data_IF_587467383755
#
_entry.id   IF_587467383755
#
_cell.length_a   1.000
_cell.length_b   1.000
_cell.length_c   1.000
_cell.angle_alpha   90.00
_cell.angle_beta   90.00
_cell.angle_gamma   90.00
#
_symmetry.space_group_name_H-M   'P 1'
#
loop_
_entity.id
_entity.type
_entity.pdbx_description
1 polymer ?
#
# COMPACT_ATOMS: atom_id res chain seq x y z
N UNK A 1 -11.04 -5.17 -2.77
CA UNK A 1 -10.83 -4.27 -4.20
C UNK A 1 -9.60 -4.22 -5.30
N UNK A 2 -8.68 -4.49 -4.65
CA UNK A 2 -7.21 -4.62 -5.10
C UNK A 2 -7.71 -6.03 -6.11
N UNK A 3 -7.97 -6.86 -6.10
CA UNK A 3 -7.99 -8.02 -6.80
C UNK A 3 -8.07 -7.80 -8.35
N UNK A 4 -9.03 -6.70 -8.41
CA UNK A 4 -9.50 -6.21 -9.91
C UNK A 4 -8.53 -5.67 -10.17
N UNK A 5 -7.34 -4.83 -10.14
CA UNK A 5 -6.63 -4.20 -10.18
C UNK A 5 -5.89 -5.07 -11.49
N UNK A 6 -5.80 -3.81 -12.95
CA UNK A 6 -4.96 -4.43 -14.04
C UNK A 6 -3.41 -4.23 -13.55
N UNK A 7 -2.58 -5.10 -13.63
CA UNK A 7 -0.99 -5.06 -13.62
C UNK A 7 -0.36 -5.24 -14.55
N UNK A 8 0.88 -4.19 -15.15
CA UNK A 8 1.35 -4.84 -16.08
C UNK A 8 3.04 -4.93 -15.68
N UNK A 9 3.73 -5.66 -16.25
CA UNK A 9 5.04 -5.98 -15.61
C UNK A 9 6.07 -5.65 -16.63
N UNK A 10 7.40 -5.23 -16.29
CA UNK A 10 7.81 -5.16 -17.63
C UNK A 10 9.19 -5.12 -17.01
N UNK A 11 9.69 -6.25 -17.73
CA UNK A 11 10.92 -6.87 -16.96
C UNK A 11 11.66 -7.38 -18.13
N UNK A 12 12.45 -7.57 -18.56
CA UNK A 12 13.83 -8.38 -19.38
C UNK A 12 14.20 -9.85 -19.02
N UNK A 13 14.51 -9.90 -17.22
CA UNK A 13 14.83 -11.12 -16.44
C UNK A 13 13.71 -11.51 -16.52
N UNK A 14 13.86 -12.94 -17.07
CA UNK A 14 12.60 -13.98 -17.14
C UNK A 14 12.34 -14.75 -15.40
N UNK A 15 13.28 -14.34 -14.96
CA UNK A 15 13.45 -15.43 -13.72
C UNK A 15 12.57 -14.45 -12.69
N UNK A 16 13.12 -12.73 -12.93
CA UNK A 16 12.44 -11.80 -11.56
C UNK A 16 10.93 -11.98 -12.31
N UNK A 17 10.81 -11.77 -13.73
CA UNK A 17 9.38 -11.54 -14.18
C UNK A 17 8.49 -12.61 -13.61
N UNK A 18 8.84 -13.80 -13.74
CA UNK A 18 8.04 -14.90 -12.91
C UNK A 18 7.95 -14.89 -11.92
N UNK A 19 9.07 -14.70 -10.71
CA UNK A 19 8.81 -14.00 -9.59
C UNK A 19 7.97 -13.11 -9.35
N UNK A 20 7.57 -12.18 -9.91
CA UNK A 20 6.92 -11.05 -9.78
C UNK A 20 5.50 -11.57 -10.32
N UNK A 21 5.23 -12.18 -11.12
CA UNK A 21 3.78 -12.97 -11.66
C UNK A 21 3.59 -13.56 -10.35
N UNK A 22 4.22 -14.69 -9.96
CA UNK A 22 3.56 -15.31 -9.02
C UNK A 22 3.69 -15.02 -7.68
N UNK A 23 4.55 -13.60 -7.54
CA UNK A 23 4.19 -12.69 -5.91
C UNK A 23 2.42 -12.08 -6.30
N UNK A 24 2.34 -11.60 -7.24
CA UNK A 24 1.43 -10.41 -7.56
C UNK A 24 -0.10 -11.89 -7.63
N UNK A 25 0.25 -12.43 -8.08
CA UNK A 25 -1.43 -13.46 -8.58
C UNK A 25 -1.55 -14.49 -7.09
N UNK A 26 -0.02 -14.68 -6.64
CA UNK A 26 -0.64 -15.77 -4.55
C UNK A 26 -0.85 -14.08 -4.13
N UNK A 27 -0.86 -13.03 -4.12
CA UNK A 27 -1.39 -11.88 -3.36
C UNK A 27 -2.77 -11.60 -3.68
N UNK A 28 -3.30 -12.23 -4.76
CA UNK A 28 -4.80 -11.88 -5.07
C UNK A 28 -4.84 -11.40 -6.69
N UNK A 29 -4.00 -11.34 -6.80
CA UNK A 29 -4.10 -10.33 -8.17
C UNK A 29 -4.28 -11.51 -9.29
N UNK A 30 -5.45 -10.98 -10.59
CA UNK A 30 -5.55 -11.62 -11.38
C UNK A 30 -5.86 -11.52 -12.75
N UNK A 31 -5.38 -9.82 -12.97
CA UNK A 31 -5.39 -9.48 -14.29
C UNK A 31 -3.76 -8.60 -14.13
N UNK A 32 -2.79 -9.48 -14.33
CA UNK A 32 -1.62 -9.48 -14.47
C UNK A 32 -1.13 -9.90 -16.14
N UNK A 33 -0.14 -9.09 -16.40
CA UNK A 33 0.37 -9.29 -17.72
C UNK A 33 1.99 -8.85 -17.21
N UNK A 34 2.84 -9.03 -18.55
CA UNK A 34 4.25 -9.30 -19.07
C UNK A 34 4.64 -8.81 -19.66
N UNK A 35 5.87 -8.55 -19.75
CA UNK A 35 6.99 -7.85 -21.23
C UNK A 35 7.88 -7.94 -21.35
N UNK A 36 8.66 -8.75 -21.99
CA UNK A 36 10.19 -8.66 -21.79
C UNK A 36 11.33 -7.35 -22.20
N UNK A 37 10.24 -6.69 -22.96
CA UNK A 37 11.02 -5.28 -23.79
C UNK A 37 9.85 -4.08 -23.13
N UNK A 38 10.95 -2.50 -23.40
CA UNK A 38 10.24 -1.73 -23.25
C UNK A 38 8.88 -1.11 -24.22
N UNK A 39 9.51 -1.75 -25.79
CA UNK A 39 8.63 -0.92 -26.91
C UNK A 39 7.61 -2.09 -26.67
N UNK A 40 7.32 -3.20 -26.38
CA UNK A 40 6.52 -4.17 -26.27
C UNK A 40 5.17 -3.80 -25.23
N UNK A 41 5.75 -3.71 -23.98
CA UNK A 41 5.79 -3.21 -22.78
C UNK A 41 4.41 -2.13 -22.82
N UNK A 42 5.30 -0.73 -23.61
CA UNK A 42 4.34 0.29 -24.18
C UNK A 42 2.84 0.26 -24.57
N UNK A 43 3.49 -1.11 -25.71
CA UNK A 43 2.17 -1.27 -26.68
C UNK A 43 1.07 -1.94 -25.46
N UNK A 44 1.91 -2.81 -24.99
CA UNK A 44 0.69 -3.38 -24.37
C UNK A 44 -0.34 -2.66 -23.36
N UNK A 45 0.75 -1.68 -22.58
CA UNK A 45 -0.10 -0.73 -21.83
C UNK A 45 -1.00 0.17 -22.35
N UNK A 46 -1.02 0.49 -23.88
CA UNK A 46 -1.90 1.22 -24.37
C UNK A 46 -2.75 0.18 -24.73
N UNK A 47 -2.89 -0.86 -24.82
CA UNK A 47 -4.16 -2.14 -25.21
C UNK A 47 -5.23 -2.10 -23.68
N UNK A 48 -4.13 -2.64 -22.88
CA UNK A 48 -4.57 -2.94 -21.16
C UNK A 48 -5.40 -1.90 -20.61
N UNK A 49 -4.84 -0.77 -20.47
CA UNK A 49 -5.06 0.44 -20.17
C UNK A 49 -4.69 0.03 -18.40
N UNK A 50 -2.92 -0.49 -17.92
CA UNK A 50 -3.28 -0.74 -16.39
C UNK A 50 -3.67 0.07 -15.37
N UNK A 51 -3.80 -0.14 -14.28
CA UNK A 51 -3.84 0.64 -13.07
C UNK A 51 -2.70 0.92 -12.50
N UNK A 52 -1.19 -0.19 -12.64
CA UNK A 52 -0.14 -0.19 -12.39
C UNK A 52 0.77 -0.82 -13.21
N UNK A 53 2.24 -0.43 -13.61
CA UNK A 53 3.12 -0.73 -14.12
C UNK A 53 4.41 -1.10 -13.23
N UNK A 54 5.06 -2.25 -13.19
CA UNK A 54 6.21 -2.68 -12.72
C UNK A 54 6.94 -2.35 -13.44
N UNK A 55 7.93 -1.24 -13.84
CA UNK A 55 8.81 -1.21 -14.60
C UNK A 55 10.38 -1.20 -14.32
N UNK A 56 11.24 -2.28 -15.18
CA UNK A 56 12.16 -1.98 -15.03
C UNK A 56 12.97 -0.99 -15.29
N UNK A 57 14.10 -0.33 -15.57
CA UNK A 57 14.58 0.70 -15.77
C UNK A 57 16.14 0.11 -17.13
N UNK A 58 15.81 -1.28 -16.88
CA UNK A 58 17.47 -1.71 -17.87
C UNK A 58 16.82 -2.61 -18.94
N UNK A 59 15.80 -2.35 -19.36
CA UNK A 59 15.39 -2.91 -20.17
C UNK A 59 15.41 -2.85 -22.14
N UNK A 60 15.77 -3.99 -22.63
CA UNK A 60 16.23 -3.80 -23.92
C UNK A 60 15.72 -2.97 -25.10
N UNK A 61 15.95 -2.17 -26.10
CA UNK A 61 15.21 -1.35 -27.03
C UNK A 61 15.06 -0.41 -26.32
N UNK A 62 13.69 0.24 -25.64
CA UNK A 62 13.08 1.42 -25.10
C UNK A 62 13.84 1.22 -23.35
N UNK A 63 14.50 2.02 -23.51
CA UNK A 63 14.72 2.09 -21.33
C UNK A 63 13.44 2.42 -20.53
N UNK A 64 13.43 1.89 -19.35
CA UNK A 64 12.46 2.39 -18.57
C UNK A 64 12.01 3.79 -18.16
N UNK A 65 13.14 4.74 -18.58
CA UNK A 65 12.52 6.28 -18.13
C UNK A 65 12.06 6.34 -19.50
N UNK A 66 12.35 5.82 -20.41
CA UNK A 66 11.80 6.36 -21.92
C UNK A 66 10.13 6.07 -21.90
N UNK A 67 10.20 4.59 -21.32
CA UNK A 67 8.67 3.93 -20.99
C UNK A 67 8.24 4.98 -20.26
N UNK A 68 8.24 5.09 -18.70
CA UNK A 68 7.94 6.17 -18.22
C UNK A 68 7.59 7.74 -19.00
N UNK A 69 8.07 8.44 -19.43
CA UNK A 69 7.61 9.48 -20.00
C UNK A 69 7.02 9.46 -21.08
N UNK A 70 6.75 8.35 -21.51
CA UNK A 70 5.55 8.04 -22.74
C UNK A 70 4.21 7.60 -22.40
N UNK A 71 4.25 6.72 -20.87
CA UNK A 71 3.08 6.41 -20.38
C UNK A 71 2.23 7.72 -19.70
N UNK A 72 3.28 9.02 -19.23
CA UNK A 72 2.54 10.26 -18.68
C UNK A 72 2.52 10.90 -19.71
N UNK A 73 3.12 11.09 -20.91
CA UNK A 73 2.78 11.60 -22.10
C UNK A 73 1.51 11.12 -23.22
N UNK A 74 0.71 9.91 -22.50
CA UNK A 74 0.03 9.57 -23.53
C UNK A 74 -1.60 9.79 -22.46
N UNK A 75 -2.36 10.44 -22.58
CA UNK A 75 -3.53 10.94 -22.08
C UNK A 75 -4.42 9.87 -21.23
N UNK A 76 -4.17 8.81 -22.23
CA UNK A 76 -5.26 7.79 -21.67
C UNK A 76 -4.39 6.65 -20.37
N UNK A 77 -2.95 7.12 -20.61
CA UNK A 77 -2.30 6.25 -19.37
C UNK A 77 -2.16 7.33 -18.44
N UNK A 78 -2.57 8.47 -18.35
CA UNK A 78 -2.17 9.31 -17.29
C UNK A 78 -2.36 8.69 -16.28
N UNK A 79 -3.43 8.38 -15.82
CA UNK A 79 -3.58 7.89 -14.26
C UNK A 79 -3.43 6.25 -13.71
N UNK A 80 -2.33 5.83 -15.03
CA UNK A 80 -1.33 4.85 -14.48
C UNK A 80 -0.37 4.88 -13.61
N UNK A 81 -0.30 3.69 -12.62
CA UNK A 81 0.76 3.97 -11.71
C UNK A 81 1.61 3.35 -12.36
N UNK A 82 3.20 3.86 -11.82
CA UNK A 82 4.31 3.16 -12.19
C UNK A 82 5.51 3.30 -10.95
N UNK A 83 5.36 2.10 -10.71
CA UNK A 83 6.71 1.87 -9.71
C UNK A 83 8.24 1.18 -10.44
N UNK A 84 8.94 2.21 -10.29
CA UNK A 84 10.41 1.36 -10.98
C UNK A 84 10.73 0.68 -10.01
N UNK A 85 11.74 -0.59 -10.93
CA UNK A 85 12.55 -1.65 -10.20
C UNK A 85 13.83 -1.10 -10.85
N UNK A 86 14.62 -1.32 -9.92
CA UNK A 86 16.11 -0.79 -9.58
C UNK A 86 17.38 -1.60 -9.38
N UNK A 87 18.41 -1.74 -9.96
CA UNK A 87 19.47 -2.80 -9.38
C UNK A 87 20.03 -1.52 -8.62
N UNK A 88 19.94 -0.13 -8.70
CA UNK A 88 20.88 1.00 -8.86
C UNK A 88 20.26 1.58 -7.66
N UNK A 89 21.52 2.03 -6.64
CA UNK A 89 21.05 2.97 -5.46
C UNK A 89 21.89 3.68 -5.33
N UNK A 90 22.22 4.38 -6.48
CA UNK A 90 22.23 5.86 -6.37
C UNK A 90 21.59 6.78 -6.76
N UNK A 91 21.19 7.89 -5.74
CA UNK A 91 20.27 8.88 -5.11
C UNK A 91 20.02 9.24 -6.74
N UNK A 92 21.22 9.53 -7.70
CA UNK A 92 20.68 10.47 -9.16
C UNK A 92 20.09 9.58 -9.41
N UNK A 93 19.97 7.86 -9.79
CA UNK A 93 18.46 7.40 -10.80
C UNK A 93 17.53 7.71 -9.61
N UNK A 94 16.97 7.78 -8.78
CA UNK A 94 16.07 7.92 -7.78
C UNK A 94 15.52 8.86 -7.85
N UNK A 95 16.77 10.05 -7.96
CA UNK A 95 15.92 11.45 -8.12
C UNK A 95 15.48 11.38 -9.79
N UNK A 96 16.10 10.88 -10.67
CA UNK A 96 15.72 10.89 -12.03
C UNK A 96 14.28 10.20 -12.37
N UNK A 97 13.86 9.23 -11.72
CA UNK A 97 13.24 8.24 -11.49
C UNK A 97 11.25 9.06 -11.37
N UNK A 98 11.72 9.72 -10.09
CA UNK A 98 10.65 10.51 -9.90
C UNK A 98 10.67 11.71 -10.45
N UNK A 99 11.39 12.00 -11.02
CA UNK A 99 11.17 13.31 -11.67
C UNK A 99 10.44 13.19 -13.46
N UNK A 100 10.85 11.66 -13.91
CA UNK A 100 10.00 11.37 -14.73
C UNK A 100 8.52 10.42 -14.81
N UNK A 101 8.30 11.00 -13.42
CA UNK A 101 6.63 10.45 -13.55
C UNK A 101 6.66 9.36 -12.59
N UNK A 102 7.65 8.61 -11.67
CA UNK A 102 7.20 7.49 -11.19
C UNK A 102 6.60 7.43 -9.63
N UNK A 103 5.58 6.98 -9.46
CA UNK A 103 5.33 7.25 -8.18
C UNK A 103 5.84 6.18 -7.00
N UNK A 104 6.42 5.58 -7.47
CA UNK A 104 7.67 4.63 -6.18
C UNK A 104 8.68 3.68 -6.80
N UNK A 105 9.50 3.23 -6.20
CA UNK A 105 10.60 2.31 -6.41
C UNK A 105 11.12 1.26 -5.73
N UNK A 106 11.54 0.33 -6.31
CA UNK A 106 11.49 -0.95 -5.48
C UNK A 106 13.14 -1.24 -5.90
N UNK A 107 14.36 -1.36 -5.32
CA UNK A 107 15.63 -2.00 -5.38
C UNK A 107 15.50 -3.36 -5.72
N UNK A 108 16.44 -3.89 -6.24
CA UNK A 108 16.38 -4.98 -6.35
C UNK A 108 17.79 -5.44 -5.87
N UNK A 109 18.04 -6.55 -4.98
CA UNK A 109 16.76 -7.75 -5.11
C UNK A 109 15.93 -7.31 -3.63
N UNK A 110 14.68 -7.09 -3.93
CA UNK A 110 13.72 -7.12 -3.06
C UNK A 110 12.68 -8.42 -2.38
N UNK A 111 12.76 -8.19 -1.49
CA UNK A 111 11.48 -8.74 -0.36
C UNK A 111 10.26 -8.83 -1.12
N UNK A 112 9.39 -10.09 -1.23
CA UNK A 112 8.30 -10.15 -1.73
C UNK A 112 7.08 -9.24 -0.62
N UNK A 113 7.04 -9.39 0.56
CA UNK A 113 6.55 -8.65 1.48
C UNK A 113 6.12 -6.86 1.17
N UNK A 114 8.02 -6.40 1.04
CA UNK A 114 7.94 -4.99 0.75
C UNK A 114 7.23 -4.71 -0.66
N UNK A 115 7.75 -5.56 -1.63
CA UNK A 115 7.48 -5.12 -2.64
C UNK A 115 5.64 -5.54 -3.07
N UNK A 116 4.68 -6.48 -2.43
CA UNK A 116 3.52 -5.96 -1.88
C UNK A 116 2.97 -4.97 -1.63
N UNK A 117 3.67 -4.70 -0.30
CA UNK A 117 3.20 -3.51 0.25
C UNK A 117 3.00 -2.12 0.05
N UNK A 118 3.95 -1.87 -1.56
CA UNK A 118 4.21 -0.75 -2.02
C UNK A 118 3.49 -0.95 -3.41
N UNK A 119 3.45 -2.40 -3.70
CA UNK A 119 2.01 -2.53 -4.79
C UNK A 119 0.79 -2.07 -4.67
N UNK A 120 -0.05 -2.25 -3.13
CA UNK A 120 -1.21 -2.00 -2.65
C UNK A 120 -0.85 -0.76 -2.00
N UNK A 121 0.00 -0.23 -1.50
CA UNK A 121 0.39 1.53 -1.10
C UNK A 121 -0.26 2.47 -2.50
N UNK A 122 0.42 2.13 -3.20
CA UNK A 122 0.46 2.95 -4.66
C UNK A 122 -0.72 2.81 -5.56
N UNK A 123 -1.30 1.63 -5.56
CA UNK A 123 -2.88 1.65 -6.29
C UNK A 123 -4.02 1.86 -5.73
N UNK A 124 -3.37 2.40 -4.05
CA UNK A 124 -4.34 2.90 -3.54
C UNK A 124 -4.14 4.48 -3.56
N UNK A 125 -3.50 5.31 -4.11
CA UNK A 125 -3.07 6.38 -4.54
C UNK A 125 -4.16 6.77 -5.54
N UNK A 126 -4.98 7.52 -4.76
CA UNK A 126 -5.83 8.46 -5.85
C UNK A 126 -6.93 7.78 -6.11
N UNK A 127 -7.57 6.52 -5.89
CA UNK A 127 -8.85 6.59 -5.26
C UNK A 127 -9.12 7.19 -4.15
N UNK A 128 -10.50 7.88 -4.18
CA UNK A 128 -11.03 8.34 -3.26
C UNK A 128 -10.99 8.28 -1.83
N UNK A 129 -9.96 8.51 -0.85
CA UNK A 129 -10.05 7.60 0.28
C UNK A 129 -10.92 6.79 0.33
N UNK A 130 -11.21 5.35 0.55
CA UNK A 130 -11.88 5.15 1.23
C UNK A 130 -11.82 5.50 2.06
N UNK A 131 -12.98 5.51 2.80
CA UNK A 131 -13.36 6.95 3.98
C UNK A 131 -12.48 5.60 5.06
N UNK A 132 -11.37 6.69 5.76
CA UNK A 132 -10.72 6.20 6.76
C UNK A 132 -12.10 5.56 7.65
N UNK A 133 -11.53 4.98 9.10
CA UNK A 133 -12.98 4.51 9.59
C UNK A 133 -13.01 6.09 10.41
N UNK A 134 -13.64 6.62 9.99
CA UNK A 134 -14.34 8.26 10.77
C UNK A 134 -15.18 7.77 11.68
N UNK A 135 -15.17 7.89 13.40
CA UNK A 135 -15.91 7.66 14.04
C UNK A 135 -15.90 8.92 15.36
N UNK A 136 -16.58 9.22 15.77
CA UNK A 136 -16.67 10.60 16.34
C UNK A 136 -15.71 11.15 16.41
N UNK A 137 -15.10 11.98 15.27
CA UNK A 137 -14.08 12.91 14.94
C UNK A 137 -12.50 11.87 15.04
N UNK A 138 -12.36 10.75 15.52
CA UNK A 138 -11.36 10.08 15.19
C UNK A 138 -10.88 9.25 13.44
N UNK A 139 -10.51 9.65 13.16
CA UNK A 139 -10.11 9.58 11.55
C UNK A 139 -8.99 8.47 11.57
N UNK A 140 -8.87 7.76 11.05
CA UNK A 140 -8.03 6.32 10.60
C UNK A 140 -7.76 6.01 9.32
N UNK A 141 -6.36 6.10 8.72
CA UNK A 141 -5.71 5.70 7.11
C UNK A 141 -5.24 4.98 7.67
N UNK A 142 -5.76 3.50 7.17
CA UNK A 142 -4.66 2.36 7.26
C UNK A 142 -3.91 2.18 6.42
N UNK A 143 -4.48 3.19 5.26
CA UNK A 143 -3.16 3.40 3.90
C UNK A 143 -1.61 3.96 4.42
N UNK A 144 -1.53 4.91 4.92
CA UNK A 144 -0.59 5.84 5.80
C UNK A 144 0.00 5.23 7.18
N UNK A 145 -1.40 4.60 7.79
CA UNK A 145 -1.25 3.82 8.87
C UNK A 145 -1.18 5.57 9.98
N UNK A 146 -1.73 6.25 9.55
CA UNK A 146 -1.96 7.63 10.56
C UNK A 146 -2.96 7.59 11.10
N UNK A 147 -3.40 8.38 12.27
CA UNK A 147 -4.56 8.71 12.59
C UNK A 147 -4.65 9.72 13.49
N UNK A 148 -5.91 10.61 12.81
CA UNK A 148 -5.95 12.26 13.47
C UNK A 148 -7.31 12.06 14.46
N UNK A 149 -7.65 12.79 15.33
CA UNK A 149 -8.25 12.90 16.23
C UNK A 149 -9.01 14.58 16.37
N UNK A 150 -10.06 14.70 15.62
CA UNK A 150 -10.46 16.25 15.17
C UNK A 150 -9.31 17.07 14.47
N UNK A 151 -9.12 16.32 13.66
CA UNK A 151 -7.84 17.30 12.47
C UNK A 151 -6.71 17.11 13.29
N UNK A 152 -6.54 16.60 14.80
CA UNK A 152 -4.90 16.66 14.99
C UNK A 152 -4.17 15.49 15.07
N UNK A 153 -3.06 14.83 14.53
CA UNK A 153 -2.29 13.73 14.87
C UNK A 153 -2.38 13.15 16.02
N UNK A 154 -2.68 11.90 16.12
CA UNK A 154 -2.50 11.05 16.89
C UNK A 154 -1.08 10.40 16.55
N UNK A 155 -0.11 10.02 17.77
CA UNK A 155 1.33 9.39 17.47
C UNK A 155 0.85 7.65 17.82
N UNK A 156 0.91 6.82 17.29
CA UNK A 156 0.58 5.60 17.55
C UNK A 156 1.37 4.93 17.39
N UNK A 157 2.12 3.99 18.10
CA UNK A 157 2.98 2.73 18.06
C UNK A 157 1.90 1.75 16.82
N UNK A 158 3.18 1.08 16.22
CA UNK A 158 1.96 0.24 14.66
C UNK A 158 1.54 -0.87 15.76
N UNK A 159 1.27 -1.54 16.83
CA UNK A 159 0.73 -2.53 17.54
C UNK A 159 -0.34 -1.37 18.46
N UNK A 160 -0.10 -0.24 18.40
CA UNK A 160 -1.37 0.65 18.85
C UNK A 160 -2.51 0.77 17.95
N UNK A 161 -1.86 1.24 16.83
CA UNK A 161 -2.39 1.69 15.49
C UNK A 161 -3.20 0.04 15.03
N UNK A 162 -2.62 -1.17 14.90
CA UNK A 162 -3.32 -2.27 14.50
C UNK A 162 -4.24 -2.64 15.73
N UNK A 163 -4.59 -2.62 16.53
CA UNK A 163 -5.51 -2.83 17.73
C UNK A 163 -6.11 -1.30 17.76
N UNK A 164 -5.97 -0.49 18.09
CA UNK A 164 -7.10 0.78 17.71
C UNK A 164 -7.93 0.63 16.62
N UNK A 165 -7.48 0.14 15.31
CA UNK A 165 -7.97 -0.06 13.41
C UNK A 165 -9.37 -1.10 13.61
N UNK A 166 -8.36 -2.21 14.66
CA UNK A 166 -9.48 -3.44 14.60
C UNK A 166 -10.57 -3.31 15.73
N UNK A 167 -10.25 -2.56 16.75
CA UNK A 167 -11.80 -2.19 17.81
C UNK A 167 -12.71 -1.64 16.95
N UNK A 168 -12.01 -0.37 16.45
CA UNK A 168 -12.93 0.82 15.42
C UNK A 168 -13.84 0.33 14.07
N UNK A 169 -13.06 -0.75 14.37
CA UNK A 169 -13.36 -0.98 12.66
C UNK A 169 -14.81 -2.52 12.74
N UNK A 170 -14.76 -2.73 14.00
CA UNK A 170 -15.91 -3.66 14.46
C UNK A 170 -16.93 -3.36 15.59
N UNK A 171 -17.14 -1.94 15.62
CA UNK A 171 -17.63 -1.31 16.89
C UNK A 171 -18.44 -2.31 17.33
N UNK A 172 -18.83 -2.24 19.00
CA UNK A 172 -20.12 -2.92 19.49
C UNK A 172 -19.72 -4.79 19.81
N UNK A 173 -18.49 -5.25 18.55
CA UNK A 173 -18.03 -6.28 18.64
C UNK A 173 -17.28 -6.05 20.05
N UNK A 174 -17.43 -7.17 20.95
CA UNK A 174 -16.12 -7.38 22.06
C UNK A 174 -14.40 -8.12 21.73
N UNK A 175 -13.74 -7.64 21.87
CA UNK A 175 -12.47 -8.79 21.84
C UNK A 175 -12.23 -9.53 22.68
N UNK A 176 -11.88 -10.52 22.50
CA UNK A 176 -11.14 -11.48 23.71
C UNK A 176 -9.92 -10.79 23.92
N UNK A 177 -9.49 -10.98 25.36
CA UNK A 177 -8.32 -10.38 25.47
C UNK A 177 -7.96 -12.20 25.73
N UNK A 178 -6.00 -13.02 24.74
CA UNK A 178 -5.87 -13.92 25.28
C UNK A 178 -5.18 -13.59 26.70
N UNK A 179 -5.46 -15.01 27.30
CA UNK A 179 -5.05 -14.84 28.85
C UNK A 179 -3.78 -14.87 28.99
N UNK A 180 -2.61 -14.78 28.23
CA UNK A 180 -1.15 -14.23 28.42
C UNK A 180 -0.91 -12.86 27.83
N UNK A 181 -1.55 -12.53 27.24
CA UNK A 181 -1.06 -10.95 26.51
C UNK A 181 -1.28 -10.10 27.34
N UNK A 182 -0.78 -9.85 28.17
CA UNK A 182 -0.44 -8.14 29.35
C UNK A 182 -0.12 -6.98 28.16
N UNK A 183 0.41 -7.17 27.42
CA UNK A 183 0.88 -6.37 26.17
C UNK A 183 -0.97 -5.73 25.53
N UNK A 184 -1.71 -6.48 25.55
CA UNK A 184 -3.10 -5.77 24.90
C UNK A 184 -3.09 -4.66 25.96
N UNK A 185 -3.52 -4.55 27.53
CA UNK A 185 -3.81 -4.02 28.58
C UNK A 185 -3.03 -2.65 28.29
N UNK A 186 -1.82 -3.13 28.33
CA UNK A 186 -0.98 -1.49 28.45
C UNK A 186 -1.24 -1.05 26.83
N UNK A 187 -1.12 -1.53 25.67
CA UNK A 187 -2.05 -0.71 24.29
C UNK A 187 -3.30 -0.30 24.62
N UNK A 188 -4.12 -0.91 24.90
CA UNK A 188 -5.38 -0.02 25.45
C UNK A 188 -5.34 1.02 26.22
N UNK A 189 -4.27 0.85 27.52
CA UNK A 189 -4.25 2.56 28.42
C UNK A 189 -3.38 3.46 27.71
N UNK A 190 -2.27 3.37 26.67
CA UNK A 190 -1.50 4.15 26.28
C UNK A 190 -2.59 4.42 24.95
N UNK A 191 -3.33 3.57 24.46
CA UNK A 191 -4.64 4.27 23.18
C UNK A 191 -5.32 5.08 23.86
N UNK A 192 -6.06 4.47 25.35
CA UNK A 192 -7.04 6.01 25.83
C UNK A 192 -6.39 7.34 26.47
N UNK A 193 -4.80 7.22 26.65
CA UNK A 193 -4.48 7.99 27.20
C UNK A 193 -3.95 9.47 26.11
N UNK A 194 -3.29 8.69 24.63
CA UNK A 194 -3.31 9.31 23.24
C UNK A 194 -4.48 9.93 22.85
N UNK A 195 -5.62 9.43 22.92
CA UNK A 195 -6.66 9.52 22.65
C UNK A 195 -7.70 10.64 23.64
N UNK A 196 -7.43 11.00 24.89
CA UNK A 196 -8.06 11.43 26.09
C UNK A 196 -9.32 11.05 26.55
N UNK A 197 -9.88 11.99 26.35
CA UNK A 197 -11.94 12.04 26.34
C UNK A 197 -12.05 10.96 25.08
N UNK A 198 -11.64 11.16 24.17
CA UNK A 198 -12.30 9.87 22.50
C UNK A 198 -12.14 8.57 23.57
N UNK A 199 -11.11 8.59 23.91
CA UNK A 199 -10.60 6.93 24.73
C UNK A 199 -11.51 6.09 25.83
N UNK A 200 -12.52 6.89 26.02
CA UNK A 200 -13.98 6.40 26.94
C UNK A 200 -14.67 5.59 25.81
N UNK A 201 -14.68 5.55 24.98
CA UNK A 201 -15.36 4.86 23.81
C UNK A 201 -14.98 3.23 23.90
N UNK A 202 -13.45 3.25 24.36
CA UNK A 202 -12.76 1.88 24.61
C UNK A 202 -13.34 1.53 25.83
N UNK A 203 -14.48 0.41 25.87
CA UNK A 203 -14.52 -0.07 27.06
C UNK A 203 -14.32 -1.49 27.75
N UNK A 204 -13.84 -1.57 28.86
CA UNK A 204 -13.59 -2.87 29.44
C UNK A 204 -14.60 -3.83 29.98
N UNK A 205 -14.63 -4.68 29.15
CA UNK A 205 -15.52 -6.04 29.55
C UNK A 205 -14.94 -7.25 30.12
N UNK A 206 -15.26 -6.53 31.79
CA UNK A 206 -14.07 -7.45 32.87
C UNK A 206 -14.57 -9.04 32.14
N UNK A 207 -13.34 -9.62 32.46
CA UNK A 207 -13.07 -11.28 32.48
C UNK A 207 -13.36 -11.49 30.73
N UNK A 208 -13.22 -10.44 29.86
CA UNK A 208 -13.13 -11.17 28.70
C UNK A 208 -12.57 -10.46 27.38
N UNK A 209 -12.51 -9.04 27.57
CA UNK A 209 -11.76 -8.15 26.74
C UNK A 209 -12.39 -6.08 26.41
N UNK A 210 -12.21 -5.85 25.88
CA UNK A 210 -12.23 -4.60 25.34
C UNK A 210 -13.58 -5.00 23.55
N UNK A 211 -14.41 -3.85 24.05
CA UNK A 211 -14.76 -2.96 22.55
C UNK A 211 -14.72 -1.38 22.60
N UNK A 212 -15.56 -1.04 21.47
CA UNK A 212 -15.68 0.41 21.19
C UNK A 212 -17.01 0.51 21.35
N UNK A 213 -17.75 1.18 22.22
CA UNK A 213 -18.89 1.76 22.53
C UNK A 213 -19.42 2.31 21.23
N UNK A 214 -20.97 1.66 20.63
CA UNK A 214 -21.91 2.37 19.46
C UNK A 214 -21.87 3.83 19.88
#
# INVERSE_FOLDING_TARGET
MDELARILIIEDDSTIRALLEMALLGAGFRDVKSSPRGDEGLAEAKRMKPDLVLLDLMLPGLDGFAVAERIRGTPELAATRIIMLTARTQNADIVRGLSCGADDYVTKPFDRLVLLARVRAVLRRGLPVTEGIDFDGLRIDETNLTATLRGKPVDLTAGEFKLLVKLVAHRGRVFARPADERTVDVQVANIRKKLGKWGEHIETIRGVGYRISI
#
